data_IF_809457884200
#
_entry.id   IF_809457884200
#
_cell.length_a   1.000
_cell.length_b   1.000
_cell.length_c   1.000
_cell.angle_alpha   90.00
_cell.angle_beta   90.00
_cell.angle_gamma   90.00
#
_symmetry.space_group_name_H-M   'P 1'
#
loop_
_entity.id
_entity.type
_entity.pdbx_description
1 polymer ?
#
# COMPACT_ATOMS: atom_id res chain seq x y z
N UNK A 1 -15.68 27.60 -2.80
CA UNK A 1 -14.46 28.40 -1.75
C UNK A 1 -14.69 29.53 -1.20
N UNK A 2 -14.24 30.27 -2.28
CA UNK A 2 -15.07 31.92 -1.81
C UNK A 2 -15.52 32.15 -0.47
N UNK A 3 -17.04 31.37 -1.06
CA UNK A 3 -18.14 31.88 -0.47
C UNK A 3 -17.95 31.06 1.08
N UNK A 4 -17.25 29.69 1.47
CA UNK A 4 -17.20 29.51 2.84
C UNK A 4 -15.82 30.08 3.69
N UNK A 5 -15.03 31.08 2.79
CA UNK A 5 -14.03 31.26 3.22
C UNK A 5 -14.04 32.62 3.46
N UNK A 6 -15.18 33.49 2.82
CA UNK A 6 -15.92 34.77 3.22
C UNK A 6 -16.59 34.65 4.77
N UNK A 7 -17.76 33.18 4.70
CA UNK A 7 -18.37 32.76 5.61
C UNK A 7 -17.28 32.67 6.98
N UNK A 8 -16.34 32.00 7.10
CA UNK A 8 -15.38 31.67 8.03
C UNK A 8 -14.74 33.03 8.46
N UNK A 9 -14.24 33.74 7.63
CA UNK A 9 -14.05 34.89 8.15
C UNK A 9 -15.11 36.19 9.00
N UNK A 10 -16.31 35.87 8.77
CA UNK A 10 -17.62 36.39 9.02
C UNK A 10 -17.53 36.00 10.77
N UNK A 11 -17.41 34.80 10.35
CA UNK A 11 -18.06 33.91 11.64
C UNK A 11 -16.70 33.78 12.98
N UNK A 12 -15.39 33.88 12.29
CA UNK A 12 -14.41 34.76 13.42
C UNK A 12 -14.63 36.15 13.79
N UNK A 13 -14.99 37.42 12.75
CA UNK A 13 -15.19 38.33 13.15
C UNK A 13 -16.05 38.68 14.27
N UNK A 14 -17.32 37.91 14.07
CA UNK A 14 -18.59 37.71 15.04
C UNK A 14 -18.32 37.36 16.31
N UNK A 15 -17.19 36.80 16.70
CA UNK A 15 -16.52 36.10 17.47
C UNK A 15 -17.77 35.00 18.22
N UNK A 16 -18.25 34.09 17.59
CA UNK A 16 -18.85 32.70 17.45
C UNK A 16 -18.69 31.69 18.58
N UNK A 17 -17.23 31.44 18.27
CA UNK A 17 -16.62 30.47 19.22
C UNK A 17 -15.37 30.66 20.22
N UNK A 18 -15.52 30.73 21.31
CA UNK A 18 -14.21 30.91 22.43
C UNK A 18 -13.98 29.73 22.78
N UNK A 19 -12.71 29.16 22.86
CA UNK A 19 -12.11 27.79 23.04
C UNK A 19 -12.25 27.47 24.92
N UNK A 20 -13.22 28.03 25.67
CA UNK A 20 -13.74 28.15 26.81
C UNK A 20 -15.11 27.33 26.76
N UNK A 21 -15.79 27.26 25.53
CA UNK A 21 -17.15 27.09 25.47
C UNK A 21 -17.42 25.45 25.60
N UNK A 22 -18.53 25.30 25.94
CA UNK A 22 -19.34 23.91 25.92
C UNK A 22 -19.95 23.92 24.82
N UNK A 23 -20.78 22.73 23.74
CA UNK A 23 -21.36 22.58 22.79
C UNK A 23 -23.00 23.25 23.20
N UNK A 24 -23.29 23.15 24.56
CA UNK A 24 -24.15 23.33 25.31
C UNK A 24 -24.77 25.65 25.50
N UNK A 25 -23.79 25.69 25.29
CA UNK A 25 -23.71 27.24 25.52
C UNK A 25 -24.06 28.01 23.73
N UNK A 26 -23.68 27.07 22.60
CA UNK A 26 -23.82 27.93 21.53
C UNK A 26 -25.33 28.09 21.41
N UNK A 27 -25.75 28.84 20.66
CA UNK A 27 -27.05 28.82 19.98
C UNK A 27 -27.53 28.04 19.02
N UNK A 28 -28.68 27.19 18.81
CA UNK A 28 -29.06 26.19 17.67
C UNK A 28 -28.69 26.99 16.36
N UNK A 29 -28.65 28.14 16.07
CA UNK A 29 -28.40 28.70 14.66
C UNK A 29 -27.53 28.69 14.41
N UNK A 30 -26.44 29.04 15.21
CA UNK A 30 -24.68 28.80 15.00
C UNK A 30 -23.96 27.82 15.00
N UNK A 31 -24.33 26.88 15.69
CA UNK A 31 -23.63 24.96 16.19
C UNK A 31 -23.71 24.80 14.24
N UNK A 32 -23.97 25.08 13.65
CA UNK A 32 -23.92 24.42 12.09
C UNK A 32 -22.42 25.30 11.57
N UNK A 33 -22.09 26.39 11.87
CA UNK A 33 -21.13 27.02 11.11
C UNK A 33 -19.54 26.25 11.98
N UNK A 34 -19.77 25.37 12.85
CA UNK A 34 -18.77 24.62 13.65
C UNK A 34 -18.46 23.48 12.45
N UNK A 35 -19.09 23.44 11.18
CA UNK A 35 -19.16 22.43 10.20
C UNK A 35 -17.97 22.89 9.05
N UNK A 36 -17.70 24.39 9.02
CA UNK A 36 -16.97 25.41 8.12
C UNK A 36 -15.40 24.86 7.63
N UNK A 37 -15.12 24.17 8.78
CA UNK A 37 -13.87 23.83 8.18
C UNK A 37 -13.54 22.48 7.80
N UNK A 38 -14.60 21.56 8.37
CA UNK A 38 -14.87 20.43 7.32
C UNK A 38 -15.05 20.56 6.13
N UNK A 39 -16.21 21.37 5.76
CA UNK A 39 -16.36 21.83 4.47
C UNK A 39 -15.57 22.23 3.43
N UNK A 40 -14.87 22.50 4.21
CA UNK A 40 -13.97 23.71 3.25
C UNK A 40 -12.56 22.50 2.80
N UNK A 41 -12.29 21.47 3.80
CA UNK A 41 -11.38 20.58 3.37
C UNK A 41 -11.85 19.45 2.69
N UNK A 42 -13.01 19.50 2.26
CA UNK A 42 -14.17 18.59 1.69
C UNK A 42 -14.11 19.07 0.19
N UNK A 43 -14.00 20.67 -0.10
CA UNK A 43 -14.59 21.30 -1.19
C UNK A 43 -12.69 21.20 -1.79
N UNK A 44 -11.41 21.40 -0.62
CA UNK A 44 -10.17 21.60 -1.12
C UNK A 44 -9.71 20.41 -2.22
N UNK A 45 -9.86 19.06 -1.58
CA UNK A 45 -9.90 17.42 -2.17
C UNK A 45 -10.13 17.43 -3.33
N UNK A 46 -11.67 18.53 -4.03
CA UNK A 46 -12.43 18.25 -5.68
C UNK A 46 -11.30 19.04 -6.07
N UNK A 47 -10.63 20.34 -5.62
CA UNK A 47 -9.90 21.13 -6.76
C UNK A 47 -9.00 19.90 -7.13
N UNK A 48 -9.00 19.82 -8.47
CA UNK A 48 -8.52 19.27 -9.85
C UNK A 48 -7.45 20.21 -10.30
N UNK A 49 -6.92 21.18 -10.18
CA UNK A 49 -6.30 22.00 -10.56
C UNK A 49 -4.35 21.84 -10.76
N UNK A 50 -4.34 22.16 -12.33
CA UNK A 50 -2.87 21.34 -12.65
C UNK A 50 -1.87 21.50 -12.01
N UNK A 51 -1.78 22.41 -10.86
CA UNK A 51 -0.76 22.90 -9.90
C UNK A 51 -0.03 22.01 -8.80
N UNK A 52 0.96 22.12 -7.94
CA UNK A 52 1.04 21.61 -6.97
C UNK A 52 -0.35 20.93 -5.93
N UNK A 53 -0.70 19.64 -6.26
CA UNK A 53 -1.68 18.67 -5.41
C UNK A 53 -1.05 18.77 -3.87
N UNK A 54 0.36 18.99 -3.64
CA UNK A 54 1.05 18.60 -2.51
C UNK A 54 0.45 19.82 -1.71
N UNK A 55 0.38 20.89 -1.90
CA UNK A 55 -0.26 22.25 -1.38
C UNK A 55 -1.67 22.30 -0.75
N UNK A 56 -2.65 21.51 -1.96
CA UNK A 56 -3.70 21.02 -1.53
C UNK A 56 -4.07 20.32 -0.59
N UNK A 57 -3.44 18.94 -0.65
CA UNK A 57 -3.42 18.25 0.50
C UNK A 57 -2.92 18.85 1.72
N UNK A 58 -1.77 19.68 1.89
CA UNK A 58 -1.62 20.47 3.14
C UNK A 58 -2.47 21.38 3.22
N UNK A 59 -3.55 22.49 2.73
CA UNK A 59 -4.25 22.85 3.04
C UNK A 59 -5.31 22.48 3.62
N UNK A 60 -6.36 21.10 2.59
CA UNK A 60 -6.91 20.08 3.14
C UNK A 60 -7.03 19.48 4.40
N UNK A 61 -5.16 19.18 5.13
CA UNK A 61 -5.02 18.82 6.29
C UNK A 61 -5.13 19.86 7.22
N UNK A 62 -4.82 20.74 6.79
CA UNK A 62 -5.27 22.05 8.22
C UNK A 62 -6.58 22.15 8.65
N UNK A 63 -7.73 22.17 7.65
CA UNK A 63 -9.00 22.64 7.48
C UNK A 63 -9.43 21.15 8.68
N UNK A 64 -9.58 19.73 7.88
CA UNK A 64 -9.43 18.78 8.49
C UNK A 64 -9.52 19.05 10.01
N UNK A 65 -7.82 18.98 10.60
CA UNK A 65 -7.27 19.00 11.60
C UNK A 65 -8.33 19.89 12.41
N UNK A 66 -8.37 21.49 11.95
CA UNK A 66 -8.97 22.54 12.85
C UNK A 66 -10.70 21.89 13.19
N UNK A 67 -11.27 21.19 12.20
CA UNK A 67 -12.43 20.92 12.52
C UNK A 67 -12.21 19.59 13.64
N UNK A 68 -11.38 18.88 13.72
CA UNK A 68 -11.25 17.84 14.88
C UNK A 68 -11.04 18.33 16.35
N UNK A 69 -10.05 19.38 15.80
CA UNK A 69 -9.52 20.24 17.25
C UNK A 69 -10.76 20.75 17.70
N UNK A 70 -11.60 21.64 17.24
CA UNK A 70 -12.65 22.13 17.79
C UNK A 70 -13.78 21.59 17.92
N UNK A 71 -13.81 20.16 17.41
CA UNK A 71 -15.09 19.21 17.99
C UNK A 71 -14.11 19.01 19.19
N UNK A 72 -13.17 18.62 19.78
CA UNK A 72 -12.49 18.06 20.75
C UNK A 72 -12.73 18.76 21.76
N UNK A 73 -12.12 20.45 21.46
CA UNK A 73 -12.34 21.54 22.70
C UNK A 73 -13.78 21.36 23.14
N UNK A 74 -14.69 21.81 22.16
CA UNK A 74 -16.12 21.65 22.81
C UNK A 74 -16.78 20.72 22.98
N UNK A 75 -16.16 19.44 23.47
CA UNK A 75 -17.03 18.27 24.15
C UNK A 75 -17.50 17.42 23.58
N UNK A 76 -17.64 17.68 21.89
CA UNK A 76 -18.90 16.55 20.97
C UNK A 76 -18.19 15.16 21.06
N UNK A 77 -16.68 14.73 21.09
CA UNK A 77 -16.23 12.99 20.97
C UNK A 77 -15.05 13.05 21.19
N UNK A 78 -14.88 12.67 22.28
CA UNK A 78 -13.52 12.05 22.39
C UNK A 78 -12.58 11.63 21.68
N UNK A 79 -11.82 12.07 20.80
CA UNK A 79 -10.99 11.25 19.47
C UNK A 79 -10.04 11.39 19.30
N UNK A 80 -8.88 10.69 18.72
CA UNK A 80 -7.63 10.93 18.69
C UNK A 80 -7.15 11.41 17.39
N UNK A 81 -6.67 12.29 17.25
CA UNK A 81 -6.09 13.22 15.83
C UNK A 81 -4.74 12.73 15.58
N UNK A 82 -4.34 11.87 14.46
CA UNK A 82 -3.31 11.48 13.94
C UNK A 82 -2.32 12.89 13.72
N UNK A 83 -1.05 12.09 14.53
CA UNK A 83 0.21 13.02 14.35
C UNK A 83 0.46 14.06 13.26
N UNK A 84 0.78 15.58 12.84
CA UNK A 84 1.16 15.83 11.37
C UNK A 84 2.10 14.89 10.68
N UNK A 85 1.71 14.66 9.44
CA UNK A 85 2.84 14.21 8.63
C UNK A 85 4.07 14.87 8.68
N UNK A 86 5.56 14.18 9.15
CA UNK A 86 6.74 14.82 9.11
C UNK A 86 7.60 13.81 8.10
N UNK A 87 8.28 14.39 6.94
CA UNK A 87 9.14 13.84 6.28
C UNK A 87 10.42 13.23 7.15
N UNK A 88 10.31 13.35 8.45
CA UNK A 88 11.74 12.68 8.97
C UNK A 88 11.72 11.45 9.01
N UNK A 89 10.49 11.04 9.09
CA UNK A 89 10.55 9.33 9.05
C UNK A 89 10.32 8.67 7.80
N UNK A 90 12.20 8.83 7.83
CA UNK A 90 12.62 7.63 7.16
C UNK A 90 11.71 6.46 7.22
N UNK A 91 10.59 5.95 6.61
CA UNK A 91 10.18 4.54 6.79
C UNK A 91 11.22 3.43 5.99
N UNK A 92 12.16 3.11 7.19
CA UNK A 92 12.57 2.36 7.49
C UNK A 92 12.30 0.99 8.33
N UNK A 93 11.05 0.67 8.04
CA UNK A 93 10.22 -0.38 8.66
C UNK A 93 10.74 -1.48 7.81
N UNK A 94 11.79 -2.25 8.12
CA UNK A 94 11.84 -3.63 7.55
C UNK A 94 10.55 -4.25 9.11
N UNK A 95 9.50 -3.90 8.32
CA UNK A 95 8.66 -4.59 9.36
C UNK A 95 8.09 -5.78 8.80
N UNK A 96 9.03 -6.99 9.14
CA UNK A 96 8.21 -8.29 9.78
C UNK A 96 6.96 -8.13 9.51
N UNK A 97 6.06 -9.41 8.37
CA UNK A 97 4.79 -8.97 8.13
C UNK A 97 3.70 -9.40 9.22
N UNK A 98 3.46 -8.58 10.31
CA UNK A 98 2.47 -9.12 11.27
C UNK A 98 1.14 -8.94 11.12
N UNK A 99 1.00 -10.10 10.73
CA UNK A 99 -0.70 -10.91 9.98
C UNK A 99 -1.35 -10.45 10.91
N UNK A 100 -1.46 -10.43 12.79
CA UNK A 100 -2.31 -10.24 14.08
C UNK A 100 -2.59 -8.58 13.82
N UNK A 101 -1.15 -7.88 13.50
CA UNK A 101 -1.69 -6.13 13.85
C UNK A 101 -2.47 -5.94 12.29
N UNK A 102 -1.94 -6.77 11.19
CA UNK A 102 -2.88 -6.71 9.99
C UNK A 102 -4.40 -6.37 10.13
N UNK A 103 -4.94 -7.69 10.86
CA UNK A 103 -5.92 -8.57 11.39
C UNK A 103 -6.69 -7.45 12.45
N UNK A 104 -5.59 -6.91 13.42
CA UNK A 104 -6.16 -6.04 14.01
C UNK A 104 -6.92 -4.46 13.87
N UNK A 105 -5.96 -4.31 13.06
CA UNK A 105 -6.21 -2.62 11.90
C UNK A 105 -7.57 -2.91 11.48
N UNK A 106 -7.49 -3.65 10.61
CA UNK A 106 -9.08 -4.56 9.24
C UNK A 106 -10.30 -4.46 10.42
N UNK A 107 -10.26 -5.20 11.69
CA UNK A 107 -11.33 -4.98 12.20
C UNK A 107 -11.48 -3.88 12.75
N UNK A 108 -10.75 -3.09 13.23
CA UNK A 108 -11.10 -2.00 13.76
C UNK A 108 -11.71 -1.12 12.89
N UNK A 109 -10.95 -1.14 11.18
CA UNK A 109 -11.31 0.13 10.27
C UNK A 109 -13.21 -0.75 9.63
N UNK A 110 -13.01 -1.87 10.15
CA UNK A 110 -14.63 -2.56 9.69
C UNK A 110 -15.80 -2.10 10.72
N UNK A 111 -15.28 -1.75 12.34
CA UNK A 111 -16.33 -1.44 13.28
C UNK A 111 -16.53 -0.10 13.31
N UNK A 112 -15.42 0.62 12.84
CA UNK A 112 -15.20 2.28 12.19
C UNK A 112 -16.71 2.38 11.40
N UNK A 113 -16.57 1.64 10.13
CA UNK A 113 -16.98 1.66 9.34
C UNK A 113 -18.56 1.43 9.19
N UNK A 114 -19.25 0.53 10.48
CA UNK A 114 -20.47 -0.27 11.08
C UNK A 114 -21.32 0.65 12.02
N UNK A 115 -20.22 1.43 12.65
CA UNK A 115 -20.52 2.87 13.69
C UNK A 115 -21.17 4.11 12.85
N UNK A 116 -20.70 4.90 11.97
CA UNK A 116 -20.81 5.23 10.67
C UNK A 116 -21.81 4.65 10.09
N UNK A 117 -22.10 3.86 9.57
CA UNK A 117 -23.09 3.15 8.19
C UNK A 117 -24.55 3.26 9.13
N UNK A 118 -24.77 3.01 10.51
CA UNK A 118 -25.47 3.32 11.42
C UNK A 118 -25.89 5.00 11.96
N UNK A 119 -24.93 5.65 11.96
CA UNK A 119 -25.07 7.11 12.43
C UNK A 119 -25.54 7.75 10.78
N UNK A 120 -25.41 6.95 9.66
CA UNK A 120 -25.88 7.34 8.60
C UNK A 120 -27.42 7.57 8.55
N UNK A 121 -27.55 6.28 8.72
CA UNK A 121 -29.33 5.96 8.53
C UNK A 121 -29.86 6.74 9.74
N UNK A 122 -29.50 6.74 10.89
CA UNK A 122 -29.97 7.79 12.23
C UNK A 122 -30.22 9.04 11.49
N UNK A 123 -28.87 9.33 10.62
CA UNK A 123 -29.58 10.80 10.51
C UNK A 123 -30.29 11.47 9.14
N UNK A 124 -30.29 10.38 8.23
CA UNK A 124 -31.19 9.95 7.43
C UNK A 124 -32.60 10.22 7.95
N UNK A 125 -33.33 9.79 8.75
CA UNK A 125 -34.53 9.63 9.82
C UNK A 125 -34.59 11.23 10.65
N UNK A 126 -33.69 11.51 10.92
CA UNK A 126 -32.94 12.92 11.42
C UNK A 126 -33.59 13.84 10.57
N UNK A 127 -32.95 13.89 9.74
CA UNK A 127 -33.44 14.82 8.10
C UNK A 127 -34.38 15.12 7.96
N UNK A 128 -35.10 13.72 7.23
CA UNK A 128 -36.75 13.61 6.54
C UNK A 128 -37.62 14.06 8.47
N UNK A 129 -37.14 13.96 9.56
CA UNK A 129 -38.17 14.32 10.71
C UNK A 129 -38.07 16.14 10.60
N UNK A 130 -36.19 16.70 10.53
CA UNK A 130 -36.42 17.97 10.11
C UNK A 130 -36.77 18.92 8.95
N UNK A 131 -36.78 18.47 8.25
CA UNK A 131 -37.67 19.02 6.64
C UNK A 131 -39.06 19.03 7.15
N UNK A 132 -39.90 18.52 8.06
CA UNK A 132 -41.16 18.96 8.31
C UNK A 132 -41.05 19.91 9.22
N UNK A 133 -42.43 20.88 8.81
CA UNK A 133 -42.53 22.43 8.98
C UNK A 133 -42.93 23.06 10.34
N UNK A 134 -43.06 22.13 11.22
CA UNK A 134 -43.09 22.19 12.93
C UNK A 134 -42.31 21.19 13.52
N UNK A 135 -40.70 21.80 13.63
CA UNK A 135 -39.83 21.12 14.04
C UNK A 135 -39.47 22.09 15.68
N UNK A 136 -39.55 21.53 16.66
CA UNK A 136 -39.12 22.32 17.55
C UNK A 136 -37.83 22.39 17.47
N UNK A 137 -37.08 23.28 18.52
CA UNK A 137 -35.49 23.41 18.21
C UNK A 137 -35.08 22.74 18.79
N UNK A 138 -35.52 22.02 19.80
CA UNK A 138 -34.52 20.89 20.62
C UNK A 138 -34.52 19.38 19.53
N UNK A 139 -35.39 19.31 18.40
CA UNK A 139 -35.35 18.43 17.45
C UNK A 139 -34.10 18.92 16.12
N UNK A 140 -33.95 20.32 16.27
CA UNK A 140 -33.04 20.67 15.13
C UNK A 140 -31.38 20.49 15.64
N UNK A 141 -31.46 21.16 17.09
CA UNK A 141 -30.15 20.56 17.50
C UNK A 141 -29.84 19.16 17.65
N UNK A 142 -30.35 18.72 18.20
CA UNK A 142 -30.36 17.22 18.16
C UNK A 142 -29.71 16.60 16.44
N UNK A 143 -30.25 17.38 15.25
CA UNK A 143 -29.96 17.17 13.92
C UNK A 143 -28.35 16.95 13.97
N UNK A 144 -28.48 18.71 13.96
CA UNK A 144 -26.88 19.59 13.83
C UNK A 144 -25.72 18.76 14.50
N UNK A 145 -26.20 18.50 15.86
CA UNK A 145 -25.17 17.58 16.68
C UNK A 145 -25.02 16.45 16.16
N UNK A 146 -25.62 15.50 15.64
CA UNK A 146 -25.50 14.63 15.04
C UNK A 146 -24.93 14.48 13.77
N UNK A 147 -25.17 15.51 13.03
CA UNK A 147 -24.67 15.96 12.19
C UNK A 147 -23.01 15.59 12.27
N UNK A 148 -22.87 16.69 13.09
CA UNK A 148 -21.37 17.24 13.51
C UNK A 148 -20.49 15.56 13.85
N UNK A 149 -21.15 14.87 15.10
CA UNK A 149 -20.32 13.91 15.23
C UNK A 149 -20.42 13.06 14.33
N UNK A 150 -21.37 12.65 13.06
CA UNK A 150 -20.82 12.12 12.06
C UNK A 150 -20.12 12.42 11.08
N UNK A 151 -19.66 13.70 11.00
CA UNK A 151 -18.96 14.42 10.49
C UNK A 151 -17.06 14.42 10.86
N UNK A 152 -17.13 14.00 12.70
CA UNK A 152 -16.34 13.58 12.90
C UNK A 152 -15.35 12.33 12.67
N UNK A 153 -16.20 11.57 12.54
CA UNK A 153 -15.86 9.93 11.48
C UNK A 153 -15.07 10.27 10.43
N UNK A 154 -15.84 10.77 9.28
CA UNK A 154 -15.73 10.97 7.81
C UNK A 154 -14.33 11.62 8.09
N UNK A 155 -13.66 13.40 9.03
CA UNK A 155 -12.78 13.90 8.82
C UNK A 155 -11.49 12.64 9.24
N UNK A 156 -11.60 12.18 10.10
CA UNK A 156 -10.45 11.16 10.21
C UNK A 156 -10.16 10.01 9.49
N UNK A 157 -11.29 9.49 8.71
CA UNK A 157 -11.41 8.53 7.46
C UNK A 157 -10.26 9.98 6.31
N UNK A 158 -10.50 11.18 6.24
CA UNK A 158 -9.94 11.32 4.99
C UNK A 158 -8.39 12.07 5.43
N UNK A 159 -8.36 12.07 7.00
CA UNK A 159 -6.87 12.16 7.00
C UNK A 159 -5.92 11.22 7.03
N UNK A 160 -6.48 10.26 7.35
CA UNK A 160 -5.72 8.90 7.20
C UNK A 160 -5.18 9.24 6.08
N UNK A 161 -6.17 8.96 5.01
CA UNK A 161 -6.11 9.23 3.01
C UNK A 161 -5.18 10.57 3.15
N UNK A 162 -5.23 11.38 3.61
CA UNK A 162 -4.26 12.39 3.30
C UNK A 162 -2.84 12.24 3.97
N UNK A 163 -2.95 11.34 4.85
CA UNK A 163 -1.45 11.13 5.33
C UNK A 163 -0.96 10.18 4.22
N UNK A 164 -1.83 9.43 3.61
CA UNK A 164 -1.25 8.72 2.75
C UNK A 164 -1.05 8.77 1.58
N UNK A 165 -1.64 9.93 1.09
CA UNK A 165 -1.24 10.24 -0.79
C UNK A 165 -0.22 11.50 0.13
N UNK A 166 0.22 12.12 1.16
CA UNK A 166 1.25 13.08 1.10
C UNK A 166 2.59 11.91 1.35
N UNK A 167 2.53 10.93 2.09
CA UNK A 167 4.03 9.88 1.95
C UNK A 167 3.66 9.97 0.48
N UNK A 168 3.15 9.62 -0.65
CA UNK A 168 3.64 9.05 -2.32
C UNK A 168 4.00 10.32 -2.91
N UNK A 169 3.12 11.61 -2.37
CA UNK A 169 3.72 12.76 -3.25
C UNK A 169 5.34 13.35 -2.59
N UNK A 170 5.64 13.14 -1.77
CA UNK A 170 6.90 13.60 -0.79
C UNK A 170 7.56 12.80 -1.60
N UNK A 171 7.64 11.28 -1.62
CA UNK A 171 8.26 10.27 -2.81
C UNK A 171 8.86 10.51 -3.78
N UNK A 172 7.49 10.99 -4.85
CA UNK A 172 7.22 11.69 -5.84
C UNK A 172 8.37 12.70 -5.96
N UNK A 173 8.24 13.63 -5.21
CA UNK A 173 9.16 14.67 -5.29
C UNK A 173 11.04 15.10 -5.03
N UNK A 174 10.62 14.13 -3.86
CA UNK A 174 11.87 13.40 -3.88
C UNK A 174 13.10 12.86 -5.14
N UNK A 175 11.72 12.11 -5.91
CA UNK A 175 12.46 11.30 -6.91
C UNK A 175 12.40 11.73 -7.93
N UNK A 176 11.70 13.02 -8.67
CA UNK A 176 11.68 13.95 -9.50
C UNK A 176 13.07 14.06 -10.15
N UNK A 177 13.82 14.64 -9.17
CA UNK A 177 14.76 15.29 -9.57
C UNK A 177 15.81 14.18 -9.53
N UNK A 178 15.72 12.81 -9.69
CA UNK A 178 16.73 11.57 -10.32
C UNK A 178 16.07 11.39 -11.84
N UNK A 179 14.71 11.73 -11.94
CA UNK A 179 14.31 11.30 -13.49
C UNK A 179 14.86 12.12 -14.37
N UNK A 180 14.93 13.37 -14.15
CA UNK A 180 16.10 14.39 -14.99
C UNK A 180 16.88 14.12 -15.52
N UNK A 181 16.99 13.76 -17.18
CA UNK A 181 18.45 13.11 -17.20
C UNK A 181 19.60 13.98 -17.70
N UNK A 182 19.46 15.32 -17.12
CA UNK A 182 21.22 15.84 -16.65
C UNK A 182 21.14 15.71 -15.21
N UNK A 183 20.53 15.37 -14.14
CA UNK A 183 21.42 14.77 -13.13
C UNK A 183 21.60 13.22 -13.15
N UNK A 184 20.94 12.77 -13.95
CA UNK A 184 20.92 11.33 -13.70
C UNK A 184 22.28 10.76 -14.69
N UNK A 185 23.42 11.58 -14.89
CA UNK A 185 24.82 11.42 -15.49
C UNK A 185 25.44 11.08 -13.97
N UNK A 186 25.34 11.53 -13.04
CA UNK A 186 26.28 12.12 -12.22
C UNK A 186 26.33 11.08 -10.95
N UNK A 187 25.25 9.89 -10.80
CA UNK A 187 25.15 8.69 -9.85
C UNK A 187 24.42 7.47 -10.54
N UNK A 188 24.90 7.03 -11.62
CA UNK A 188 24.92 5.90 -12.41
C UNK A 188 26.44 5.16 -12.12
N UNK A 189 26.62 4.92 -10.71
CA UNK A 189 27.82 3.87 -10.23
C UNK A 189 27.57 2.57 -11.36
N UNK A 190 28.11 2.54 -12.75
CA UNK A 190 27.81 1.61 -13.48
C UNK A 190 28.66 0.29 -13.03
N UNK A 191 27.59 -0.73 -12.66
CA UNK A 191 27.37 -2.00 -12.44
C UNK A 191 29.05 -2.33 -12.87
N UNK A 192 30.16 -2.65 -12.21
CA UNK A 192 31.22 -3.28 -13.01
C UNK A 192 31.07 -4.44 -13.93
N UNK A 193 31.17 -4.57 -14.77
CA UNK A 193 30.50 -5.52 -15.82
C UNK A 193 31.40 -6.99 -15.44
N UNK A 194 29.94 -7.41 -15.21
CA UNK A 194 30.48 -9.11 -14.45
C UNK A 194 31.21 -10.13 -15.38
N UNK A 195 32.17 -10.38 -14.95
CA UNK A 195 33.86 -11.05 -15.25
C UNK A 195 33.08 -12.17 -15.83
N UNK A 196 33.14 -12.89 -17.01
CA UNK A 196 32.82 -14.13 -17.09
C UNK A 196 33.81 -14.85 -16.16
N UNK A 197 33.06 -16.21 -15.39
CA UNK A 197 34.06 -17.18 -14.45
C UNK A 197 33.93 -18.32 -15.45
N UNK A 198 35.04 -18.72 -16.10
CA UNK A 198 34.87 -19.86 -16.56
C UNK A 198 35.48 -21.41 -15.49
N UNK A 199 34.73 -22.04 -15.38
CA UNK A 199 35.31 -23.19 -14.17
C UNK A 199 35.80 -24.40 -15.06
N UNK A 200 36.84 -25.03 -14.15
CA UNK A 200 37.66 -26.01 -14.94
C UNK A 200 36.95 -27.52 -13.95
N UNK A 201 37.74 -28.79 -14.35
CA UNK A 201 37.33 -29.76 -13.39
C UNK A 201 38.47 -30.07 -12.53
N UNK A 202 39.45 -29.51 -13.26
CA UNK A 202 40.82 -29.78 -12.47
C UNK A 202 41.66 -28.68 -12.34
N UNK A 203 42.64 -28.83 -10.74
CA UNK A 203 43.23 -27.40 -10.23
C UNK A 203 44.49 -27.45 -11.06
N UNK A 204 45.24 -28.34 -12.08
CA UNK A 204 46.04 -28.84 -13.10
C UNK A 204 45.73 -27.63 -13.62
N UNK A 205 44.83 -27.80 -14.34
CA UNK A 205 44.29 -26.64 -15.46
C UNK A 205 44.11 -25.58 -14.70
N UNK A 206 43.82 -25.48 -14.48
CA UNK A 206 43.44 -23.79 -13.05
C UNK A 206 45.23 -23.01 -13.45
N UNK A 207 46.18 -24.20 -13.09
CA UNK A 207 47.55 -23.64 -13.33
C UNK A 207 47.99 -23.31 -14.33
N UNK A 208 47.89 -23.76 -15.48
CA UNK A 208 48.40 -23.84 -17.23
C UNK A 208 47.41 -22.77 -17.50
N UNK A 209 46.11 -22.56 -17.29
CA UNK A 209 45.62 -21.71 -17.71
C UNK A 209 45.79 -20.29 -17.03
N UNK A 210 46.10 -20.00 -15.78
CA UNK A 210 45.87 -18.95 -14.83
C UNK A 210 47.28 -17.99 -14.59
N UNK A 211 47.76 -17.88 -15.81
CA UNK A 211 49.05 -17.80 -16.13
C UNK A 211 49.12 -16.77 -17.08
N UNK A 212 48.59 -16.00 -17.12
CA UNK A 212 48.28 -14.78 -17.74
C UNK A 212 47.78 -14.20 -18.74
N UNK A 213 46.61 -14.91 -19.17
CA UNK A 213 45.91 -14.51 -20.21
C UNK A 213 44.45 -13.85 -19.65
N UNK A 214 43.67 -12.47 -20.56
CA UNK A 214 42.31 -12.18 -19.60
C UNK A 214 41.16 -12.77 -19.89
N UNK A 215 41.13 -14.01 -20.22
CA UNK A 215 40.09 -14.72 -20.42
C UNK A 215 39.87 -16.28 -20.00
N UNK A 216 40.62 -16.38 -18.72
CA UNK A 216 40.96 -17.39 -18.52
C UNK A 216 40.84 -17.98 -17.12
N UNK A 217 40.02 -19.44 -16.85
CA UNK A 217 39.61 -19.86 -15.60
C UNK A 217 39.99 -19.56 -14.19
N UNK A 218 39.01 -18.63 -13.71
CA UNK A 218 39.72 -18.28 -12.13
C UNK A 218 39.23 -18.92 -11.10
N UNK A 219 38.48 -20.21 -11.39
CA UNK A 219 38.03 -21.09 -9.81
C UNK A 219 37.66 -21.96 -10.57
N UNK A 220 38.23 -23.24 -9.12
CA UNK A 220 37.90 -25.13 -10.07
C UNK A 220 36.41 -25.21 -9.56
N UNK A 221 35.62 -26.10 -9.63
CA UNK A 221 34.10 -26.44 -9.77
C UNK A 221 34.65 -26.43 -8.20
N UNK A 222 34.79 -26.70 -7.47
CA UNK A 222 35.10 -27.04 -5.62
C UNK A 222 35.12 -26.12 -5.37
N UNK A 223 36.25 -24.99 -5.54
CA UNK A 223 35.99 -23.28 -4.76
C UNK A 223 34.67 -23.12 -4.70
N UNK A 224 34.33 -22.68 -6.10
CA UNK A 224 33.03 -22.06 -6.70
C UNK A 224 31.89 -23.01 -5.68
N UNK A 225 31.58 -23.55 -5.59
CA UNK A 225 31.34 -24.38 -4.36
C UNK A 225 30.97 -23.87 -3.58
N UNK A 226 32.71 -24.13 -2.49
CA UNK A 226 32.96 -23.28 -1.33
C UNK A 226 32.85 -21.68 -1.50
N UNK A 227 32.56 -21.10 -2.29
CA UNK A 227 32.84 -19.77 -2.48
C UNK A 227 30.74 -19.57 -2.16
N UNK A 228 30.13 -20.08 -3.15
CA UNK A 228 28.32 -20.10 -2.97
C UNK A 228 27.97 -20.48 -1.65
N UNK A 229 28.71 -21.49 -0.82
CA UNK A 229 28.55 -21.89 0.39
C UNK A 229 28.29 -20.77 1.54
N UNK A 230 29.48 -19.85 1.73
CA UNK A 230 29.47 -19.39 2.34
C UNK A 230 29.02 -17.80 2.37
N UNK A 231 28.64 -17.33 0.74
CA UNK A 231 28.26 -16.64 0.52
C UNK A 231 26.45 -17.06 0.84
N UNK A 232 25.73 -18.04 1.42
CA UNK A 232 24.94 -18.19 1.99
C UNK A 232 23.81 -18.75 1.10
N UNK A 233 24.12 -19.02 -0.30
CA UNK A 233 23.47 -19.05 -1.89
C UNK A 233 23.23 -20.65 -1.68
N UNK A 234 24.00 -21.40 -1.26
CA UNK A 234 24.31 -23.16 -1.27
C UNK A 234 24.05 -23.39 0.30
N UNK A 235 22.85 -24.14 0.46
CA UNK A 235 23.32 -24.91 1.56
C UNK A 235 23.72 -26.24 1.81
N UNK A 236 24.88 -26.63 2.63
CA UNK A 236 25.20 -28.38 2.77
C UNK A 236 24.39 -29.19 2.16
N UNK A 237 24.25 -29.99 1.83
CA UNK A 237 23.34 -31.34 1.93
C UNK A 237 23.59 -31.73 3.54
N UNK A 238 22.13 -31.28 4.25
CA UNK A 238 21.80 -32.06 5.44
C UNK A 238 20.99 -33.07 5.23
N UNK A 239 21.43 -34.79 5.63
CA UNK A 239 20.98 -35.68 5.30
C UNK A 239 19.14 -35.92 4.77
N UNK A 240 18.34 -34.86 4.99
CA UNK A 240 17.08 -34.83 4.30
C UNK A 240 17.02 -34.55 2.85
N UNK A 241 18.15 -33.96 2.27
CA UNK A 241 18.24 -33.13 0.52
C UNK A 241 19.14 -33.92 -0.29
N UNK A 242 19.28 -35.28 0.28
CA UNK A 242 20.35 -36.03 -1.33
C UNK A 242 19.73 -36.56 -1.70
N UNK A 243 19.34 -35.96 -2.75
CA UNK A 243 19.28 -36.56 -4.22
C UNK A 243 19.31 -35.51 -4.96
N UNK A 244 20.93 -35.81 -5.24
CA UNK A 244 21.44 -35.33 -6.37
C UNK A 244 21.43 -36.20 -7.46
N UNK A 245 21.18 -36.07 -8.39
CA UNK A 245 20.99 -36.87 -9.47
C UNK A 245 22.22 -37.59 -10.32
N UNK A 246 22.80 -37.55 -9.33
CA UNK A 246 24.28 -38.14 -9.73
C UNK A 246 23.69 -40.28 -8.71
N UNK A 247 23.56 -40.12 -7.68
CA UNK A 247 22.68 -41.11 -7.01
C UNK A 247 22.23 -41.76 -7.94
N UNK A 248 21.25 -41.41 -8.83
CA UNK A 248 19.73 -41.96 -9.64
C UNK A 248 20.81 -42.43 -10.72
N UNK A 249 21.71 -43.11 -10.93
CA UNK A 249 23.04 -43.47 -12.36
C UNK A 249 23.78 -44.63 -11.44
N UNK A 250 23.95 -44.13 -10.15
CA UNK A 250 24.65 -45.79 -9.39
C UNK A 250 23.96 -46.62 -8.86
N UNK A 251 22.31 -46.64 -8.60
CA UNK A 251 22.03 -47.35 -7.58
C UNK A 251 21.89 -49.12 -8.43
N UNK A 252 22.08 -50.19 -7.46
CA UNK A 252 22.23 -51.31 -8.68
C UNK A 252 20.15 -51.60 -8.55
N UNK A 253 19.98 -51.73 -10.03
CA UNK A 253 18.76 -51.86 -10.44
C UNK A 253 18.00 -53.32 -9.11
N UNK A 254 17.02 -52.42 -8.48
CA UNK A 254 16.04 -53.05 -7.61
C UNK A 254 15.08 -54.58 -8.93
N UNK A 255 15.40 -55.92 -8.20
CA UNK A 255 14.79 -56.91 -9.08
C UNK A 255 13.18 -56.25 -9.32
N UNK A 256 12.57 -56.29 -10.33
CA UNK A 256 11.80 -56.66 -10.81
C UNK A 256 10.58 -57.06 -10.23
N UNK A 257 10.40 -56.84 -8.99
CA UNK A 257 8.97 -57.40 -8.36
C UNK A 257 7.46 -56.75 -8.93
N UNK A 258 7.16 -57.04 -9.74
CA UNK A 258 5.64 -57.25 -10.43
C UNK A 258 5.00 -56.33 -9.17
N UNK A 259 4.65 -54.68 -9.74
CA UNK A 259 3.80 -53.66 -9.88
C UNK A 259 3.39 -53.30 -10.49
N UNK A 260 3.32 -54.18 -12.09
CA UNK A 260 2.94 -53.04 -13.61
C UNK A 260 1.36 -53.04 -13.04
N UNK A 261 0.51 -53.38 -12.49
CA UNK A 261 -0.62 -53.53 -12.72
C UNK A 261 -1.82 -52.59 -11.40
N UNK A 262 -1.55 -51.38 -11.92
CA UNK A 262 -2.45 -50.45 -11.41
C UNK A 262 -1.40 -48.81 -11.60
N UNK A 263 -1.45 -48.31 -12.84
CA UNK A 263 -1.27 -46.76 -12.81
C UNK A 263 -2.79 -46.81 -13.42
N UNK A 264 -3.47 -45.73 -12.47
CA UNK A 264 -5.02 -45.68 -12.73
C UNK A 264 -5.47 -44.94 -13.88
N UNK A 265 -6.48 -45.72 -14.34
CA UNK A 265 -6.97 -45.20 -16.22
C UNK A 265 -7.24 -43.89 -15.78
N UNK A 266 -7.49 -43.39 -14.88
CA UNK A 266 -7.90 -42.16 -14.75
C UNK A 266 -6.59 -41.11 -14.82
N UNK A 267 -5.74 -41.87 -14.23
CA UNK A 267 -4.35 -40.72 -14.23
C UNK A 267 -4.07 -40.27 -15.86
N UNK A 268 -4.00 -41.78 -16.29
CA UNK A 268 -3.85 -42.18 -17.51
C UNK A 268 -4.61 -40.46 -19.07
N UNK A 269 -5.87 -41.13 -18.88
CA UNK A 269 -6.57 -40.17 -18.98
C UNK A 269 -6.96 -38.90 -18.90
N UNK A 270 -6.77 -38.32 -17.66
CA UNK A 270 -6.36 -36.91 -17.30
C UNK A 270 -5.05 -36.31 -18.05
N UNK A 271 -3.87 -37.20 -18.47
CA UNK A 271 -2.51 -36.70 -18.81
C UNK A 271 -2.60 -36.49 -20.48
N UNK A 272 -3.95 -37.13 -20.94
CA UNK A 272 -3.96 -37.33 -22.28
C UNK A 272 -5.32 -35.30 -22.97
N UNK A 273 -6.02 -35.69 -21.74
CA UNK A 273 -7.09 -34.66 -21.67
C UNK A 273 -6.43 -33.30 -22.10
N UNK A 274 -5.45 -33.06 -21.41
CA UNK A 274 -4.19 -32.16 -20.53
C UNK A 274 -3.40 -31.48 -22.02
N UNK A 275 -2.87 -32.66 -22.64
CA UNK A 275 -2.11 -32.70 -23.98
C UNK A 275 -3.17 -31.81 -24.76
N UNK A 276 -4.36 -32.88 -25.24
CA UNK A 276 -5.32 -32.23 -25.93
C UNK A 276 -5.31 -30.74 -25.97
N UNK A 277 -5.61 -30.76 -24.48
CA UNK A 277 -6.56 -29.29 -24.38
C UNK A 277 -5.46 -28.12 -24.78
N UNK A 278 -4.08 -28.39 -24.05
CA UNK A 278 -2.57 -27.68 -24.46
C UNK A 278 -2.87 -27.36 -26.26
N UNK A 279 -2.97 -28.78 -27.29
CA UNK A 279 -2.88 -28.74 -28.02
C UNK A 279 -3.55 -27.72 -28.99
N UNK A 280 -5.16 -27.59 -28.77
CA UNK A 280 -6.41 -27.21 -28.78
C UNK A 280 -6.17 -25.34 -28.16
N UNK A 281 -5.61 -25.07 -27.40
CA UNK A 281 -5.16 -23.56 -27.15
C UNK A 281 -4.21 -22.73 -28.13
N UNK A 282 -3.16 -24.16 -28.36
CA UNK A 282 -2.04 -23.54 -29.69
C UNK A 282 -2.88 -22.82 -30.70
N UNK A 283 -4.25 -23.93 -31.13
CA UNK A 283 -4.24 -23.75 -32.12
C UNK A 283 -5.14 -21.96 -32.60
N UNK A 284 -6.03 -22.23 -31.50
CA UNK A 284 -6.73 -21.19 -31.41
C UNK A 284 -6.04 -19.78 -30.59
N UNK A 285 -5.12 -20.23 -30.04
CA UNK A 285 -3.91 -18.91 -29.80
C UNK A 285 -2.91 -18.62 -30.68
N UNK A 286 -2.43 -17.82 -31.52
CA UNK A 286 -1.32 -17.59 -32.37
C UNK A 286 -0.97 -16.80 -31.62
N UNK A 287 0.49 -17.53 -31.71
CA UNK A 287 2.45 -16.92 -31.14
C UNK A 287 2.35 -15.38 -31.00
N UNK A 288 2.22 -14.73 -30.09
CA UNK A 288 2.58 -13.10 -29.52
C UNK A 288 1.42 -12.59 -29.83
N UNK A 289 -0.18 -13.49 -29.02
CA UNK A 289 -1.49 -12.24 -29.28
C UNK A 289 -1.55 -11.67 -28.08
N UNK A 290 -0.24 -12.04 -27.12
CA UNK A 290 -0.76 -11.24 -25.54
C UNK A 290 0.89 -9.76 -25.97
N UNK A 291 1.14 -10.35 -26.83
CA UNK A 291 2.53 -8.93 -26.91
C UNK A 291 2.14 -8.01 -27.81
N UNK A 292 1.33 -7.38 -27.69
CA UNK A 292 1.06 -6.27 -29.47
C UNK A 292 0.79 -4.89 -28.77
N UNK A 293 0.79 -4.90 -27.20
CA UNK A 293 1.23 -3.27 -26.57
C UNK A 293 2.52 -2.58 -27.50
N UNK A 294 3.22 -3.20 -27.15
CA UNK A 294 4.49 -2.44 -27.04
C UNK A 294 5.10 -2.72 -28.61
N UNK A 295 4.23 -2.80 -29.94
CA UNK A 295 4.59 -1.65 -31.11
C UNK A 295 4.16 -1.25 -31.92
N UNK A 296 4.96 -0.08 -31.45
CA UNK A 296 5.01 1.48 -31.87
C UNK A 296 3.92 2.05 -32.66
#
# INVERSE_FOLDING_TARGET
>A
MKILEHTTQLVSAAGMFSDNETIEEIPTTDVKYMLLPFMLGSLALKLTNNGNRLDVVKTAEVYFRDYLQRCKDYGLADHTIPPVYTDSEETTTKATMDFSLMARRRAEKIKSYKEQKLMETQLQLLKEQNERESVDDEMRRKYIVSLLKYNIGKALEELDSLQAEMRILHYKLKHEDKDNPENAKSQKIKPKPLMPIIITKNELQKQVFGAGYPSLPTMTVEEFCQKRINDGIWHLPTADNTKCLQQLSEAPEPEQEDKEDKINEEEEENERQRLNARDEYKDDHRRGWGNRHNRS
#
